data_IF_591718621365
#
_entry.id   IF_591718621365
#
_cell.length_a   1.000
_cell.length_b   1.000
_cell.length_c   1.000
_cell.angle_alpha   90.00
_cell.angle_beta   90.00
_cell.angle_gamma   90.00
#
_symmetry.space_group_name_H-M   'P 1'
#
loop_
_entity.id
_entity.type
_entity.pdbx_description
1 polymer ?
#
# COMPACT_ATOMS: atom_id res chain seq x y z
N UNK A 1 5.02 34.01 1.18
CA UNK A 1 4.15 32.60 0.84
C UNK A 1 3.87 32.40 0.12
N UNK A 2 3.59 31.22 -0.34
CA UNK A 2 2.30 31.19 -1.30
C UNK A 2 0.90 30.35 -0.44
N UNK A 3 -0.17 30.99 -0.63
CA UNK A 3 -1.63 30.54 -0.18
C UNK A 3 -1.29 29.22 0.31
N UNK A 4 -2.04 28.79 1.44
CA UNK A 4 -2.29 27.42 1.84
C UNK A 4 -2.95 26.23 0.60
N UNK A 5 -4.15 27.14 0.11
CA UNK A 5 -4.92 26.27 -0.68
C UNK A 5 -4.25 26.45 -2.24
N UNK A 6 -2.89 27.12 -2.53
CA UNK A 6 -2.48 27.36 -3.91
C UNK A 6 -0.98 26.19 -3.33
N UNK A 7 -0.79 26.23 -2.37
CA UNK A 7 0.13 24.86 -2.18
C UNK A 7 -0.29 23.22 -2.34
N UNK A 8 -1.44 23.30 -1.28
CA UNK A 8 -2.49 21.84 -1.54
C UNK A 8 -2.72 21.65 -3.49
N UNK A 9 -3.17 22.81 -4.14
CA UNK A 9 -3.45 22.54 -5.48
C UNK A 9 -2.01 21.75 -6.54
N UNK A 10 -0.80 22.80 -5.85
CA UNK A 10 0.16 22.67 -6.82
C UNK A 10 0.85 21.28 -6.48
N UNK A 11 0.56 20.96 -4.82
CA UNK A 11 1.20 19.32 -4.59
C UNK A 11 0.04 18.19 -5.15
N UNK A 12 -0.84 18.34 -5.38
CA UNK A 12 -1.92 17.37 -6.10
C UNK A 12 -1.26 17.66 -7.60
N UNK A 13 -1.01 18.71 -8.30
CA UNK A 13 -0.94 18.88 -9.66
C UNK A 13 0.86 17.99 -9.62
N UNK A 14 1.62 18.12 -8.78
CA UNK A 14 2.77 17.61 -9.03
C UNK A 14 2.90 16.25 -8.29
N UNK A 15 2.28 16.01 -7.34
CA UNK A 15 1.68 14.44 -7.05
C UNK A 15 1.13 13.64 -8.35
N UNK A 16 -0.10 14.29 -8.83
CA UNK A 16 -0.72 13.64 -10.26
C UNK A 16 0.29 13.59 -11.30
N UNK A 17 1.58 14.16 -11.38
CA UNK A 17 2.24 14.11 -12.67
C UNK A 17 3.20 13.21 -12.65
N UNK A 18 4.08 13.18 -11.34
CA UNK A 18 4.57 11.90 -11.18
C UNK A 18 3.94 10.21 -10.71
N UNK A 19 3.13 10.69 -10.26
CA UNK A 19 1.95 9.15 -10.84
C UNK A 19 1.62 8.83 -11.90
N UNK A 20 1.21 10.14 -13.31
CA UNK A 20 1.24 9.46 -14.40
C UNK A 20 2.16 9.32 -14.90
N UNK A 21 3.00 9.08 -14.69
CA UNK A 21 4.81 8.92 -15.39
C UNK A 21 4.47 7.39 -15.05
N UNK A 22 4.59 7.35 -13.25
CA UNK A 22 4.58 5.59 -13.05
C UNK A 22 3.01 5.33 -13.46
N UNK A 23 2.42 5.76 -13.71
CA UNK A 23 0.97 5.11 -14.01
C UNK A 23 1.19 4.67 -14.92
N UNK A 24 1.45 5.46 -16.49
CA UNK A 24 1.71 4.87 -17.82
C UNK A 24 2.73 3.33 -17.89
N UNK A 25 3.77 3.42 -17.23
CA UNK A 25 4.62 2.61 -17.44
C UNK A 25 4.04 1.30 -16.63
N UNK A 26 3.09 1.50 -15.56
CA UNK A 26 2.56 0.57 -15.01
C UNK A 26 1.47 -0.28 -15.86
N UNK A 27 1.02 0.47 -16.57
CA UNK A 27 -0.39 -0.10 -17.53
C UNK A 27 0.26 -0.47 -18.18
N UNK A 28 1.89 -0.24 -18.84
CA UNK A 28 2.12 -1.01 -19.97
C UNK A 28 2.36 -1.96 -19.69
N UNK A 29 3.09 -2.42 -18.25
CA UNK A 29 3.78 -3.74 -18.05
C UNK A 29 2.35 -4.75 -17.64
N UNK A 30 1.21 -4.15 -17.38
CA UNK A 30 0.08 -4.61 -16.26
C UNK A 30 -0.46 -5.19 -17.83
N UNK A 31 -0.67 -6.42 -17.89
CA UNK A 31 -1.29 -6.90 -19.07
C UNK A 31 -2.45 -7.60 -18.53
N UNK A 32 -2.86 -8.05 -17.03
CA UNK A 32 -3.65 -8.92 -16.27
C UNK A 32 -4.95 -8.14 -15.89
N UNK A 33 -6.07 -8.23 -16.08
CA UNK A 33 -7.26 -7.51 -16.20
C UNK A 33 -7.59 -7.15 -14.48
N UNK A 34 -7.18 -8.01 -13.57
CA UNK A 34 -7.51 -8.02 -12.60
C UNK A 34 -6.22 -6.83 -12.05
N UNK A 35 -4.95 -6.77 -12.17
CA UNK A 35 -4.04 -5.91 -11.29
C UNK A 35 -4.50 -4.57 -12.24
N UNK A 36 -5.00 -4.88 -13.56
CA UNK A 36 -5.61 -3.35 -14.03
C UNK A 36 -6.81 -3.13 -13.13
N UNK A 37 -7.47 -3.78 -12.83
CA UNK A 37 -8.33 -3.35 -11.85
C UNK A 37 -8.03 -2.75 -10.43
N UNK A 38 -7.10 -3.79 -9.81
CA UNK A 38 -6.71 -3.32 -9.00
C UNK A 38 -5.96 -1.54 -8.73
N UNK A 39 -5.07 -1.29 -9.85
CA UNK A 39 -4.38 -0.41 -9.96
C UNK A 39 -5.64 0.84 -10.21
N UNK A 40 -6.62 0.77 -10.91
CA UNK A 40 -7.32 1.39 -11.06
C UNK A 40 -8.50 2.04 -10.02
N UNK A 41 -8.88 1.06 -8.99
CA UNK A 41 -9.39 1.49 -7.32
C UNK A 41 -7.72 2.50 -6.49
N UNK A 42 -6.84 1.58 -6.80
CA UNK A 42 -5.80 2.39 -6.06
C UNK A 42 -5.62 3.85 -6.43
N UNK A 43 -5.81 4.18 -7.95
CA UNK A 43 -5.58 5.61 -8.40
C UNK A 43 -7.34 6.48 -8.40
N UNK A 44 -7.87 5.91 -8.43
CA UNK A 44 -9.76 6.71 -8.51
C UNK A 44 -10.24 6.14 -7.27
N UNK A 45 -9.76 5.56 -6.34
CA UNK A 45 -10.85 5.08 -4.86
C UNK A 45 -9.94 5.95 -3.77
N UNK A 46 -10.10 6.79 -2.98
CA UNK A 46 -9.28 7.48 -2.10
C UNK A 46 -9.96 7.69 -0.40
N UNK A 47 -10.42 6.19 -0.15
CA UNK A 47 -10.59 5.66 0.94
C UNK A 47 -10.59 3.96 0.82
N UNK A 48 -9.84 3.41 1.97
CA UNK A 48 -9.51 1.79 2.25
C UNK A 48 -10.56 1.14 1.84
N UNK A 49 -12.01 1.66 2.80
CA UNK A 49 -13.55 1.12 3.07
C UNK A 49 -13.70 0.66 1.89
N UNK A 50 -13.88 1.72 0.91
CA UNK A 50 -14.52 1.97 -0.14
C UNK A 50 -13.93 1.02 -1.42
N UNK A 51 -12.49 0.74 -1.64
CA UNK A 51 -11.75 0.09 -2.36
C UNK A 51 -12.02 -1.34 -1.84
N UNK A 52 -11.85 -1.82 -0.92
CA UNK A 52 -12.37 -3.17 -0.32
C UNK A 52 -13.82 -3.47 -0.77
N UNK A 53 -14.55 -2.83 -0.25
CA UNK A 53 -15.92 -3.13 -0.66
C UNK A 53 -16.01 -3.34 -2.29
N UNK A 54 -15.38 -2.32 -2.99
CA UNK A 54 -15.38 -2.38 -4.47
C UNK A 54 -14.71 -3.97 -4.73
N UNK A 55 -13.44 -4.53 -4.41
CA UNK A 55 -13.21 -5.71 -4.73
C UNK A 55 -13.89 -6.76 -4.31
N UNK A 56 -14.63 -6.39 -2.87
CA UNK A 56 -15.49 -7.92 -2.60
C UNK A 56 -16.70 -7.82 -3.33
N UNK A 57 -17.57 -6.72 -3.97
CA UNK A 57 -18.47 -7.04 -4.65
C UNK A 57 -18.45 -7.08 -6.05
N UNK A 58 -16.94 -6.99 -7.03
CA UNK A 58 -16.57 -7.10 -8.33
C UNK A 58 -16.57 -8.83 -8.06
N UNK A 59 -16.09 -9.48 -7.13
CA UNK A 59 -15.36 -10.72 -7.45
C UNK A 59 -16.07 -11.22 -6.33
N UNK A 60 -17.69 -11.36 -5.45
CA UNK A 60 -17.93 -11.92 -4.70
C UNK A 60 -17.37 -12.04 -3.63
N UNK A 61 -16.16 -11.86 -3.15
CA UNK A 61 -15.02 -12.38 -2.45
C UNK A 61 -15.75 -12.07 -0.78
N UNK A 62 -15.39 -12.89 0.50
CA UNK A 62 -15.29 -12.91 2.01
C UNK A 62 -13.87 -12.20 2.40
N UNK A 63 -12.99 -12.19 1.59
CA UNK A 63 -11.57 -11.74 2.07
C UNK A 63 -11.23 -10.76 0.79
N UNK A 64 -11.41 -9.87 1.07
CA UNK A 64 -10.99 -8.46 -0.22
C UNK A 64 -9.65 -7.87 0.31
N UNK A 65 -9.19 -8.35 1.68
CA UNK A 65 -7.92 -7.48 1.85
C UNK A 65 -6.29 -8.98 1.02
N UNK A 66 -7.30 -10.16 1.51
CA UNK A 66 -6.37 -11.34 0.76
C UNK A 66 -6.12 -11.21 -0.78
N UNK A 67 -7.20 -11.04 -1.38
CA UNK A 67 -7.51 -10.84 -2.70
C UNK A 67 -6.29 -9.34 -3.17
N UNK A 68 -6.58 -8.49 -2.33
CA UNK A 68 -5.62 -7.15 -2.72
C UNK A 68 -4.14 -7.56 -2.28
N UNK A 69 -3.85 -8.39 -1.81
CA UNK A 69 -2.55 -8.69 -1.10
C UNK A 69 -2.10 -10.13 -2.40
N UNK A 70 -2.60 -10.80 -2.70
CA UNK A 70 -2.39 -11.47 -3.29
C UNK A 70 -1.94 -10.96 -5.30
N UNK A 71 -2.69 -9.92 -5.34
CA UNK A 71 -2.41 -9.17 -6.47
C UNK A 71 -1.33 -8.18 -6.34
N UNK A 72 -0.69 -7.85 -4.99
CA UNK A 72 0.04 -6.89 -4.51
C UNK A 72 1.40 -7.80 -4.94
N UNK A 73 1.19 -9.49 -4.53
CA UNK A 73 2.37 -10.41 -4.47
C UNK A 73 2.99 -10.77 -5.85
N UNK A 74 1.82 -10.78 -6.68
CA UNK A 74 1.94 -11.06 -8.08
C UNK A 74 2.56 -9.52 -9.19
N UNK A 75 2.02 -8.52 -8.55
CA UNK A 75 2.68 -7.37 -9.20
C UNK A 75 4.56 -7.04 -8.80
N UNK A 76 4.60 -7.35 -7.36
CA UNK A 76 5.94 -7.41 -6.65
C UNK A 76 6.85 -8.86 -7.67
N UNK A 77 6.16 -9.66 -8.08
CA UNK A 77 7.43 -10.63 -8.83
C UNK A 77 7.69 -11.57 -7.68
N UNK A 78 6.49 -12.07 -6.93
CA UNK A 78 6.67 -12.89 -5.82
C UNK A 78 5.60 -14.38 -6.50
N UNK A 79 5.73 -14.50 -7.80
CA UNK A 79 4.95 -15.57 -7.96
C UNK A 79 5.62 -15.80 -9.20
N UNK A 80 5.78 -17.02 -9.64
CA UNK A 80 6.40 -17.65 -10.58
C UNK A 80 6.09 -16.91 -12.01
N UNK A 81 4.48 -16.27 -11.98
CA UNK A 81 3.81 -16.00 -13.55
C UNK A 81 4.31 -14.99 -13.54
N UNK A 82 4.32 -14.02 -12.70
CA UNK A 82 4.70 -12.32 -12.97
C UNK A 82 5.83 -12.00 -12.43
N UNK A 83 6.81 -11.07 -13.55
CA UNK A 83 8.06 -10.72 -12.76
C UNK A 83 7.34 -9.48 -12.01
N UNK A 84 8.95 -8.82 -11.54
CA UNK A 84 8.82 -7.73 -10.65
C UNK A 84 8.34 -6.55 -11.54
N UNK A 85 6.80 -6.36 -11.62
CA UNK A 85 6.57 -5.07 -12.47
C UNK A 85 6.94 -3.79 -11.58
N UNK A 86 6.35 -3.98 -10.47
CA UNK A 86 6.61 -2.64 -9.45
C UNK A 86 7.73 -2.16 -9.39
N UNK A 87 8.83 -3.00 -9.63
CA UNK A 87 10.66 -2.91 -9.21
C UNK A 87 10.22 -2.80 -7.43
N UNK A 88 9.89 -3.57 -6.92
CA UNK A 88 9.83 -3.33 -5.39
C UNK A 88 10.18 -4.57 -4.78
N UNK A 89 11.11 -4.96 -3.88
CA UNK A 89 11.05 -5.94 -3.16
C UNK A 89 10.86 -5.93 -1.75
N UNK A 90 9.58 -6.76 -1.64
CA UNK A 90 8.71 -6.96 -0.37
C UNK A 90 9.45 -8.40 0.09
N UNK A 91 9.64 -8.53 1.14
CA UNK A 91 9.70 -10.03 2.01
C UNK A 91 8.61 -10.04 2.56
N UNK A 92 8.61 -11.16 3.05
CA UNK A 92 7.06 -11.83 3.57
C UNK A 92 6.75 -10.71 5.51
N UNK A 93 7.58 -10.36 5.96
CA UNK A 93 7.43 -9.54 6.77
C UNK A 93 6.67 -8.12 6.28
N UNK A 94 7.14 -7.78 5.16
CA UNK A 94 6.18 -6.54 4.16
C UNK A 94 5.21 -6.50 4.33
N UNK A 95 4.49 -7.70 3.59
CA UNK A 95 3.19 -8.19 2.90
C UNK A 95 2.38 -8.76 4.20
N UNK A 96 2.94 -9.32 5.47
CA UNK A 96 2.17 -9.20 6.74
C UNK A 96 2.34 -7.60 7.11
N UNK A 97 3.21 -6.77 7.28
CA UNK A 97 2.64 -5.21 7.61
C UNK A 97 1.74 -4.55 6.57
N UNK A 98 2.00 -5.25 5.17
CA UNK A 98 0.60 -4.50 4.26
C UNK A 98 -0.62 -4.82 4.92
N UNK A 99 -0.78 -6.40 5.23
CA UNK A 99 -2.17 -7.23 5.80
C UNK A 99 -2.46 -6.55 6.86
N UNK A 100 -2.13 -6.14 7.92
CA UNK A 100 -2.18 -5.18 8.85
C UNK A 100 -2.88 -3.84 8.69
N UNK A 101 -2.05 -3.19 7.64
CA UNK A 101 -2.09 -1.83 7.05
C UNK A 101 -3.56 -2.13 6.70
N UNK A 102 -3.85 -2.61 5.21
CA UNK A 102 -5.47 -3.21 4.65
C UNK A 102 -6.52 -3.26 5.55
N UNK A 103 -6.19 -4.05 6.61
CA UNK A 103 -7.05 -3.96 7.60
C UNK A 103 -7.30 -2.66 8.89
N UNK A 104 -6.49 -2.24 8.80
CA UNK A 104 -6.41 -1.04 9.30
C UNK A 104 -6.01 -0.63 10.75
N UNK A 105 -4.90 -1.03 11.09
CA UNK A 105 -3.68 -1.20 12.02
C UNK A 105 -2.92 -0.27 11.71
N UNK A 106 -2.86 0.20 13.14
CA UNK A 106 -1.97 1.22 13.60
C UNK A 106 -0.61 0.90 13.35
N UNK A 107 0.55 1.86 13.25
CA UNK A 107 2.36 1.37 13.21
C UNK A 107 2.30 0.66 14.57
N UNK A 108 1.46 1.25 15.39
CA UNK A 108 2.04 0.64 16.82
C UNK A 108 1.34 -1.07 17.14
N UNK A 109 0.10 -0.72 16.67
CA UNK A 109 -0.04 -2.52 16.75
C UNK A 109 0.05 -3.26 15.25
N UNK A 110 0.53 -3.12 14.50
CA UNK A 110 1.38 -3.26 13.79
C UNK A 110 2.81 -4.22 13.93
N UNK A 111 3.38 -3.38 14.50
CA UNK A 111 5.07 -3.69 15.57
C UNK A 111 4.88 -4.57 16.68
N UNK A 112 3.52 -4.56 16.99
CA UNK A 112 3.11 -5.28 18.63
C UNK A 112 2.77 -6.81 17.69
N UNK A 113 2.06 -6.87 16.89
CA UNK A 113 2.06 -8.16 15.87
C UNK A 113 2.74 -9.07 15.46
N UNK A 114 3.14 -7.95 14.69
CA UNK A 114 5.00 -8.85 14.29
C UNK A 114 5.87 -9.13 15.19
N UNK A 115 6.14 -8.26 16.59
CA UNK A 115 7.03 -8.92 17.46
C UNK A 115 6.37 -10.20 18.46
N UNK A 116 5.05 -10.49 18.35
CA UNK A 116 4.41 -11.38 19.07
C UNK A 116 4.39 -12.62 18.12
N UNK A 117 4.24 -12.36 16.49
CA UNK A 117 4.29 -13.26 15.52
C UNK A 117 5.84 -13.89 15.30
N UNK A 118 6.83 -13.05 15.56
CA UNK A 118 8.27 -13.59 14.88
C UNK A 118 9.15 -13.58 16.06
N UNK A 119 8.28 -12.81 17.60
CA UNK A 119 9.27 -12.80 18.43
C UNK A 119 10.06 -11.87 18.51
N UNK A 120 10.46 -10.89 19.61
CA UNK A 120 11.26 -9.57 20.51
C UNK A 120 12.94 -9.92 19.85
N UNK A 121 13.15 -10.92 19.40
CA UNK A 121 14.56 -11.09 18.91
C UNK A 121 14.91 -11.25 17.38
N UNK A 122 13.87 -11.57 16.88
CA UNK A 122 14.14 -11.61 15.18
C UNK A 122 13.14 -9.83 15.11
N UNK A 123 12.58 -9.53 16.16
CA UNK A 123 12.28 -7.70 15.31
C UNK A 123 13.29 -6.99 16.04
N UNK A 124 14.25 -7.79 16.63
CA UNK A 124 15.26 -6.58 17.14
C UNK A 124 16.19 -5.74 15.92
N UNK A 125 15.69 -4.67 15.82
CA UNK A 125 16.39 -3.98 15.04
C UNK A 125 15.61 -3.57 13.31
N UNK A 126 14.50 -4.37 13.69
CA UNK A 126 13.11 -4.36 12.45
C UNK A 126 12.62 -3.08 13.14
N UNK A 127 12.07 -2.72 13.52
CA UNK A 127 10.91 -1.27 13.99
C UNK A 127 11.35 -0.40 13.47
N UNK A 128 12.95 -0.14 13.42
CA UNK A 128 12.81 1.47 12.57
C UNK A 128 13.11 1.09 11.55
N UNK A 129 13.62 0.72 10.44
CA UNK A 129 13.48 -0.17 8.78
C UNK A 129 11.59 -0.16 8.85
N UNK A 130 11.09 -0.57 9.71
CA UNK A 130 9.57 -1.24 9.42
C UNK A 130 8.89 -0.02 9.74
N UNK A 131 9.38 1.16 10.46
CA UNK A 131 8.59 2.22 11.03
C UNK A 131 9.26 3.01 9.88
N UNK A 132 9.78 3.08 9.11
CA UNK A 132 10.40 4.28 7.99
C UNK A 132 9.26 3.44 6.97
N UNK A 133 9.50 2.14 6.57
CA UNK A 133 8.93 1.88 5.60
C UNK A 133 7.30 2.36 5.49
N UNK A 134 6.36 1.82 6.42
CA UNK A 134 5.34 1.76 6.98
C UNK A 134 5.01 3.97 6.26
N UNK A 135 5.63 4.52 7.04
CA UNK A 135 5.82 6.06 6.95
C UNK A 135 5.93 6.75 5.08
N UNK A 136 7.18 6.08 4.57
CA UNK A 136 7.03 5.93 3.19
C UNK A 136 6.21 5.04 2.35
N UNK A 137 5.25 4.09 2.59
CA UNK A 137 3.87 3.55 2.05
C UNK A 137 2.76 4.88 2.30
N UNK A 138 2.53 5.19 3.55
CA UNK A 138 1.71 6.12 3.87
C UNK A 138 1.75 7.49 2.69
N UNK A 139 3.27 7.93 2.28
CA UNK A 139 3.63 8.75 1.61
C UNK A 139 3.50 8.86 0.00
N UNK A 140 3.76 6.90 -0.50
CA UNK A 140 3.81 7.01 -1.54
C UNK A 140 2.38 7.29 -2.09
N UNK A 141 2.82 7.91 -3.40
CA UNK A 141 1.69 8.35 -4.17
C UNK A 141 0.52 7.48 -4.64
N UNK A 142 0.57 6.27 -4.93
CA UNK A 142 -0.29 4.84 -5.17
C UNK A 142 -1.04 4.67 -3.55
N UNK A 143 -0.26 4.88 -2.49
CA UNK A 143 -1.11 4.16 -1.29
C UNK A 143 -1.25 5.55 -0.39
N UNK A 144 -1.01 6.65 -0.37
CA UNK A 144 -0.88 7.64 0.09
C UNK A 144 -2.37 7.96 0.71
N UNK A 145 -3.58 7.72 -0.06
CA UNK A 145 -4.61 7.69 -0.13
C UNK A 145 -5.54 6.95 0.34
N UNK A 146 -5.07 5.41 0.77
CA UNK A 146 -6.00 4.50 1.66
C UNK A 146 -5.16 4.39 2.39
N UNK A 147 -4.11 5.05 2.89
CA UNK A 147 -3.21 4.65 3.95
C UNK A 147 -3.18 5.85 5.08
N UNK A 148 -3.38 6.95 4.41
CA UNK A 148 -4.04 8.56 5.02
C UNK A 148 -4.20 8.44 6.33
N UNK A 149 -5.88 7.90 6.82
CA UNK A 149 -6.43 7.73 8.23
C UNK A 149 -5.69 6.42 9.07
N UNK A 150 -4.13 5.68 8.70
CA UNK A 150 -3.69 5.14 9.07
C UNK A 150 -2.90 6.07 10.49
N UNK A 151 -2.76 5.77 11.99
CA UNK A 151 -2.40 6.56 12.93
C UNK A 151 -0.71 6.08 12.94
N UNK A 152 0.39 7.16 12.58
CA UNK A 152 1.81 6.57 12.67
C UNK A 152 2.53 6.30 14.09
N UNK A 153 1.42 6.86 15.24
CA UNK A 153 2.14 7.62 16.44
C UNK A 153 2.23 6.30 17.21
N UNK A 154 3.27 6.33 17.74
CA UNK A 154 3.89 5.04 18.81
C UNK A 154 3.70 5.80 20.28
N UNK A 155 2.29 6.19 20.74
CA UNK A 155 2.15 6.38 22.24
C UNK A 155 4.07 6.02 23.10
N UNK A 156 4.01 7.65 23.14
CA UNK A 156 5.30 7.79 23.85
C UNK A 156 5.60 6.81 25.48
#
# INVERSE_FOLDING_TARGET
MLPVATRHRLFQATYNDLLSRSIIDLRRKLHDPDHRFLLALLLNVYDRVALLQGVATEFALNDPVAKVLTWLREMTGHTPKFPNLLSLDFNETVFEMLELMWRGQTLHAVLATLTERHGAEAMAGQHAPLSALFDALRECALFAQVFRDLDATIPA
#
